data_IF_472356279852
#
_entry.id   IF_472356279852
#
_cell.length_a   1.000
_cell.length_b   1.000
_cell.length_c   1.000
_cell.angle_alpha   90.00
_cell.angle_beta   90.00
_cell.angle_gamma   90.00
#
_symmetry.space_group_name_H-M   'P 1'
#
loop_
_entity.id
_entity.type
_entity.pdbx_description
1 polymer ?
#
# COMPACT_ATOMS: atom_id res chain seq x y z
N UNK A 1 -14.99 -18.58 -6.08
CA UNK A 1 -15.49 -17.01 -5.94
C UNK A 1 -16.12 -16.42 -7.19
N UNK A 2 -16.44 -17.59 -8.56
CA UNK A 2 -17.50 -17.91 -9.64
C UNK A 2 -18.34 -18.43 -9.48
N UNK A 3 -19.28 -18.82 -8.94
CA UNK A 3 -19.89 -20.19 -8.68
C UNK A 3 -21.30 -19.98 -9.67
N UNK A 4 -21.58 -19.10 -9.84
CA UNK A 4 -23.02 -18.62 -10.78
C UNK A 4 -22.41 -17.41 -12.38
N UNK A 5 -21.23 -17.49 -12.61
CA UNK A 5 -21.01 -16.66 -13.65
C UNK A 5 -20.78 -15.29 -12.96
N UNK A 6 -19.27 -14.60 -13.25
CA UNK A 6 -19.39 -13.50 -13.14
C UNK A 6 -18.58 -12.70 -14.26
N UNK A 7 -19.02 -11.72 -14.39
CA UNK A 7 -18.53 -10.68 -15.55
C UNK A 7 -16.69 -10.57 -15.30
N UNK A 8 -16.24 -10.39 -16.52
CA UNK A 8 -14.44 -10.29 -16.82
C UNK A 8 -14.34 -8.83 -16.55
N UNK A 9 -13.92 -9.19 -14.73
CA UNK A 9 -13.09 -8.17 -13.73
C UNK A 9 -11.66 -8.03 -14.05
N UNK A 10 -11.10 -6.38 -14.02
CA UNK A 10 -9.79 -6.42 -14.06
C UNK A 10 -9.82 -5.58 -13.01
N UNK A 11 -8.86 -5.63 -11.48
CA UNK A 11 -8.60 -4.42 -10.67
C UNK A 11 -6.77 -4.14 -10.89
N UNK A 12 -6.44 -2.99 -10.24
CA UNK A 12 -5.44 -2.53 -10.26
C UNK A 12 -5.38 -2.29 -8.74
N UNK A 13 -3.91 -2.80 -7.88
CA UNK A 13 -3.93 -1.96 -6.46
C UNK A 13 -2.50 -1.19 -6.58
N UNK A 14 -2.94 0.24 -5.67
CA UNK A 14 -1.19 1.08 -5.77
C UNK A 14 -1.55 1.39 -4.24
N UNK A 15 0.04 1.54 -4.00
CA UNK A 15 0.23 1.69 -2.91
C UNK A 15 0.36 3.25 -2.35
N UNK A 16 -0.57 4.14 -1.18
CA UNK A 16 -0.12 5.43 -1.97
C UNK A 16 1.32 6.13 -1.33
N UNK A 17 1.40 5.15 -0.10
CA UNK A 17 2.76 5.86 0.84
C UNK A 17 4.34 5.69 -0.13
N UNK A 18 3.95 4.37 -0.99
CA UNK A 18 4.98 4.13 -1.83
C UNK A 18 4.65 4.82 -3.12
N UNK A 19 3.41 5.46 -3.53
CA UNK A 19 3.65 5.98 -4.75
C UNK A 19 4.19 7.82 -4.39
N UNK A 20 3.71 8.24 -2.96
CA UNK A 20 4.24 9.61 -2.43
C UNK A 20 5.78 9.42 -2.60
N UNK A 21 6.21 7.98 -2.04
CA UNK A 21 8.00 7.88 -2.11
C UNK A 21 8.77 8.28 -2.91
N UNK A 22 7.60 7.85 -4.43
CA UNK A 22 8.68 7.83 -5.72
C UNK A 22 8.15 9.18 -6.55
N UNK A 23 7.22 9.86 -5.95
CA UNK A 23 7.14 11.49 -6.10
C UNK A 23 8.14 12.11 -5.65
N UNK A 24 8.00 12.24 -4.36
CA UNK A 24 9.50 12.72 -4.05
C UNK A 24 10.51 12.53 -3.90
N UNK A 25 10.51 11.58 -4.82
CA UNK A 25 12.17 10.80 -4.13
C UNK A 25 13.07 10.02 -2.87
N UNK A 26 12.35 9.99 -2.05
CA UNK A 26 12.59 9.28 -0.68
C UNK A 26 12.69 8.28 -1.00
N UNK A 27 13.71 7.63 0.36
CA UNK A 27 14.31 6.16 0.12
C UNK A 27 13.41 5.03 1.10
N UNK A 28 12.68 5.84 2.02
CA UNK A 28 11.94 5.11 3.13
C UNK A 28 10.58 5.29 3.42
N UNK A 29 9.79 4.66 3.25
CA UNK A 29 8.19 4.96 2.88
C UNK A 29 7.96 5.29 4.68
N UNK A 30 8.29 4.95 5.51
CA UNK A 30 8.41 5.33 6.73
C UNK A 30 8.10 6.79 7.20
N UNK A 31 8.42 7.40 6.51
CA UNK A 31 8.63 9.19 6.30
C UNK A 31 7.39 9.75 6.21
N UNK A 32 6.41 9.07 5.33
CA UNK A 32 5.41 9.09 4.81
C UNK A 32 3.73 8.31 5.78
N UNK A 33 4.40 7.70 6.92
CA UNK A 33 3.27 7.06 7.90
C UNK A 33 3.41 7.49 8.97
N UNK A 34 2.40 8.64 9.69
CA UNK A 34 2.86 8.86 11.22
C UNK A 34 2.91 7.85 12.11
N UNK A 35 2.88 6.48 11.79
CA UNK A 35 2.75 5.60 13.16
C UNK A 35 2.95 4.14 12.13
N UNK A 36 4.01 4.21 11.77
CA UNK A 36 4.51 3.12 10.83
C UNK A 36 4.67 1.68 11.62
N UNK A 37 3.37 0.97 11.20
CA UNK A 37 3.54 -0.53 11.86
C UNK A 37 4.87 -1.16 11.11
N UNK A 38 5.74 -1.77 11.90
CA UNK A 38 7.30 -2.60 11.62
C UNK A 38 7.16 -3.69 12.30
N UNK A 39 7.96 -5.19 12.27
CA UNK A 39 8.44 -5.73 13.15
C UNK A 39 8.69 -6.19 14.21
N UNK A 40 9.54 -4.46 14.71
CA UNK A 40 9.78 -4.34 15.97
C UNK A 40 9.79 -3.01 16.12
N UNK A 41 8.18 -2.83 15.49
CA UNK A 41 7.32 -1.08 16.41
C UNK A 41 5.98 -1.49 15.96
N UNK A 42 5.08 -1.67 17.11
CA UNK A 42 3.81 -1.95 17.27
C UNK A 42 2.96 -0.71 17.57
N UNK A 43 3.41 0.14 18.75
CA UNK A 43 3.41 1.21 19.42
C UNK A 43 3.72 2.21 19.11
N UNK A 44 3.07 3.56 19.03
CA UNK A 44 3.59 4.90 18.77
C UNK A 44 4.66 4.67 20.00
#
# INVERSE_FOLDING_TARGET
LRKYGGFPHSGFGLGLERTCAWITGRRHIREFIPFPRMINRLYP
#
